data_IF_002164163373
#
_entry.id   IF_002164163373
#
_cell.length_a   1.000
_cell.length_b   1.000
_cell.length_c   1.000
_cell.angle_alpha   90.00
_cell.angle_beta   90.00
_cell.angle_gamma   90.00
#
_symmetry.space_group_name_H-M   'P 1'
#
loop_
_entity.id
_entity.type
_entity.pdbx_description
1 polymer ?
#
# COMPACT_ATOMS: atom_id res chain seq x y z
N UNK A 1 -0.81 -13.07 -16.05
CA UNK A 1 -0.93 -11.53 -15.71
C UNK A 1 -1.02 -11.50 -14.00
N UNK A 2 -0.88 -10.48 -13.37
CA UNK A 2 -1.07 -10.52 -12.13
C UNK A 2 -1.64 -9.08 -12.26
N UNK A 3 -3.02 -9.23 -11.59
CA UNK A 3 -3.98 -7.84 -10.99
C UNK A 3 -4.25 -7.62 -9.94
N UNK A 4 -4.18 -6.46 -9.93
CA UNK A 4 -4.36 -5.88 -8.52
C UNK A 4 -5.54 -4.86 -8.42
N UNK A 5 -6.61 -4.99 -7.38
CA UNK A 5 -7.92 -4.42 -7.73
C UNK A 5 -8.13 -3.79 -5.92
N UNK A 6 -8.37 -2.46 -5.95
CA UNK A 6 -8.28 -1.71 -4.55
C UNK A 6 -9.42 -1.32 -4.44
N UNK A 7 -10.25 -1.62 -3.25
CA UNK A 7 -11.42 -1.04 -2.33
C UNK A 7 -10.83 -0.51 -1.60
N UNK A 8 -12.21 0.65 -0.92
CA UNK A 8 -12.21 1.58 0.22
C UNK A 8 -12.69 2.78 -0.01
N UNK A 9 -12.89 2.93 1.21
CA UNK A 9 -13.78 4.57 1.12
C UNK A 9 -12.60 5.83 0.63
N UNK A 10 -12.98 6.41 -0.19
CA UNK A 10 -12.32 7.60 -0.24
C UNK A 10 -12.19 8.72 -0.05
N UNK A 11 -13.43 9.32 1.11
CA UNK A 11 -13.43 10.41 2.01
C UNK A 11 -13.67 9.64 3.41
N UNK A 12 -12.32 10.62 4.23
CA UNK A 12 -12.16 10.61 5.47
C UNK A 12 -12.05 11.24 6.01
N UNK A 13 -12.62 11.71 7.40
CA UNK A 13 -12.57 12.86 8.23
C UNK A 13 -11.11 12.50 9.15
N UNK A 14 -10.49 14.25 9.56
CA UNK A 14 -9.29 13.52 10.04
C UNK A 14 -9.74 13.30 11.19
N UNK A 15 -8.70 12.65 11.99
CA UNK A 15 -7.74 11.95 12.96
C UNK A 15 -8.71 10.10 12.76
N UNK A 16 -9.29 9.80 11.76
CA UNK A 16 -9.87 8.69 11.36
C UNK A 16 -9.12 8.21 10.90
N UNK A 17 -9.11 6.75 10.80
CA UNK A 17 -8.25 5.99 10.03
C UNK A 17 -8.71 5.87 8.64
N UNK A 18 -7.80 5.42 7.29
CA UNK A 18 -7.78 5.36 6.28
C UNK A 18 -7.84 4.12 5.78
N UNK A 19 -8.43 3.28 5.51
CA UNK A 19 -8.34 1.81 5.48
C UNK A 19 -8.79 1.46 3.62
N UNK A 20 -7.44 1.08 3.18
CA UNK A 20 -7.68 0.21 1.89
C UNK A 20 -7.53 -0.93 1.56
N UNK A 21 -7.98 -1.64 0.75
CA UNK A 21 -7.62 -3.02 0.54
C UNK A 21 -6.96 -3.27 -0.78
N UNK A 22 -6.33 -4.21 -1.25
CA UNK A 22 -6.03 -4.50 -2.31
C UNK A 22 -5.97 -6.13 -2.79
N UNK A 23 -7.16 -6.57 -3.58
CA UNK A 23 -6.76 -7.99 -3.79
C UNK A 23 -6.08 -8.45 -4.86
N UNK A 24 -5.21 -9.68 -5.24
CA UNK A 24 -4.67 -10.42 -5.94
C UNK A 24 -5.55 -11.18 -6.53
N UNK A 25 -4.99 -11.34 -8.03
CA UNK A 25 -5.56 -12.24 -8.66
C UNK A 25 -4.02 -13.01 -9.55
N UNK A 26 -3.95 -14.28 -9.85
CA UNK A 26 -2.98 -14.67 -10.94
C UNK A 26 -1.53 -14.85 -9.82
N UNK A 27 -1.80 -14.69 -8.51
CA UNK A 27 -0.38 -14.58 -8.06
C UNK A 27 -0.97 -14.73 -6.32
N UNK A 28 -0.18 -14.82 -5.48
CA UNK A 28 -0.31 -15.38 -4.18
C UNK A 28 0.43 -13.99 -3.07
N UNK A 29 -0.05 -14.33 -2.40
CA UNK A 29 0.07 -12.74 -1.36
C UNK A 29 1.11 -13.28 -0.46
N UNK A 30 1.59 -14.67 -0.70
CA UNK A 30 2.38 -15.45 0.15
C UNK A 30 3.85 -16.00 -0.70
N UNK A 31 3.35 -15.56 -1.63
CA UNK A 31 4.64 -15.54 -2.50
C UNK A 31 6.06 -15.09 -2.41
N UNK A 32 6.85 -16.24 -2.15
CA UNK A 32 8.21 -15.71 -1.65
C UNK A 32 9.20 -15.01 -2.63
N UNK A 33 8.49 -15.05 -4.18
CA UNK A 33 9.43 -13.64 -4.72
C UNK A 33 8.99 -12.71 -5.29
N UNK A 34 7.58 -12.15 -4.29
CA UNK A 34 7.01 -10.84 -4.80
C UNK A 34 7.18 -10.17 -3.37
N UNK A 35 6.80 -8.53 -3.32
CA UNK A 35 6.63 -7.70 -2.07
C UNK A 35 5.52 -6.89 -2.37
N UNK A 36 4.37 -6.78 -1.61
CA UNK A 36 3.11 -6.10 -1.66
C UNK A 36 3.40 -4.51 -1.27
N UNK A 37 3.17 -3.37 -1.64
CA UNK A 37 3.32 -2.32 -1.07
C UNK A 37 2.51 -1.21 -1.32
N UNK A 38 2.23 -0.57 -0.79
CA UNK A 38 1.36 1.21 -1.06
C UNK A 38 2.03 1.87 -1.11
N UNK A 39 2.03 2.63 -2.00
CA UNK A 39 2.61 3.98 -2.36
C UNK A 39 1.31 5.01 -2.27
N UNK A 40 1.78 6.50 -2.71
CA UNK A 40 0.81 7.33 -2.81
C UNK A 40 1.45 8.29 -3.31
N UNK A 41 -0.11 9.63 -4.32
CA UNK A 41 1.47 10.43 -5.14
C UNK A 41 -0.26 11.88 -5.16
N UNK A 42 0.57 12.76 -4.56
CA UNK A 42 -0.24 14.07 -4.31
C UNK A 42 0.65 15.15 -5.49
N UNK A 43 -0.19 16.26 -5.65
CA UNK A 43 0.66 17.01 -6.64
C UNK A 43 1.72 18.40 -5.80
N UNK A 44 1.54 18.15 -4.63
CA UNK A 44 2.20 19.02 -3.62
C UNK A 44 3.85 18.19 -3.55
N UNK A 45 3.92 16.69 -3.35
CA UNK A 45 4.80 16.06 -2.65
C UNK A 45 5.30 14.76 -3.86
N UNK A 46 4.15 14.52 -4.21
CA UNK A 46 4.82 13.41 -5.58
C UNK A 46 4.40 12.14 -4.93
N UNK A 47 5.47 11.08 -5.68
CA UNK A 47 5.07 10.20 -5.22
C UNK A 47 5.93 9.58 -3.93
N UNK A 48 4.93 8.91 -2.82
CA UNK A 48 5.47 8.42 -1.80
C UNK A 48 5.71 7.24 -1.34
N UNK A 49 6.70 6.14 -1.15
CA UNK A 49 6.49 4.95 -0.57
C UNK A 49 6.06 5.05 0.89
N UNK A 50 5.27 3.89 0.65
CA UNK A 50 4.58 4.14 2.03
C UNK A 50 5.15 2.90 3.55
N UNK A 51 5.18 1.67 2.22
CA UNK A 51 5.79 0.62 2.96
C UNK A 51 5.35 -0.95 2.57
N UNK A 52 5.51 -1.93 2.94
CA UNK A 52 5.48 -3.22 2.11
C UNK A 52 5.37 -4.10 2.94
N UNK A 53 4.61 -5.28 2.65
CA UNK A 53 4.44 -6.73 3.62
C UNK A 53 4.92 -7.83 2.81
N UNK A 54 5.81 -8.90 3.01
CA UNK A 54 6.29 -9.77 2.11
C UNK A 54 6.40 -10.89 2.87
N UNK A 55 6.62 -12.03 2.77
CA UNK A 55 6.49 -13.47 2.82
C UNK A 55 7.53 -14.32 2.63
N UNK A 56 8.74 -14.52 3.76
CA UNK A 56 10.43 -15.54 3.03
C UNK A 56 10.53 -16.18 4.48
N UNK A 57 9.60 -17.50 4.16
CA UNK A 57 9.79 -18.46 5.56
C UNK A 57 8.65 -17.50 6.82
N UNK A 58 8.80 -16.54 7.07
CA UNK A 58 7.72 -15.54 7.74
C UNK A 58 7.55 -14.20 7.05
N UNK A 59 6.49 -13.13 8.11
CA UNK A 59 6.04 -12.44 7.62
C UNK A 59 7.28 -11.10 7.48
N UNK A 60 7.32 -10.39 6.80
CA UNK A 60 8.24 -8.84 7.31
C UNK A 60 7.47 -7.79 6.88
N UNK A 61 7.28 -6.80 7.31
CA UNK A 61 7.29 -5.49 7.48
C UNK A 61 7.88 -4.55 6.85
N UNK A 62 8.12 -3.52 5.97
CA UNK A 62 9.15 -2.44 6.29
C UNK A 62 8.04 -1.30 6.02
N UNK A 63 8.14 0.20 6.75
CA UNK A 63 7.62 1.15 6.68
C UNK A 63 8.24 2.32 6.26
N UNK A 64 7.80 3.27 5.72
CA UNK A 64 8.55 4.69 5.45
C UNK A 64 8.61 5.27 7.29
N UNK A 65 9.82 5.63 7.18
CA UNK A 65 10.32 6.92 8.91
C UNK A 65 8.98 7.64 8.86
N UNK A 66 8.31 8.52 7.69
CA UNK A 66 7.60 9.35 8.27
C UNK A 66 6.16 8.87 8.48
N UNK A 67 5.87 7.44 8.32
CA UNK A 67 4.16 7.28 8.35
C UNK A 67 4.82 5.95 9.29
N UNK A 68 5.65 5.75 9.81
CA UNK A 68 6.17 4.17 10.71
C UNK A 68 5.20 4.55 11.82
N UNK A 69 4.40 5.54 12.60
CA UNK A 69 3.86 5.58 13.65
C UNK A 69 3.00 5.30 13.46
N UNK A 70 2.04 5.50 12.59
CA UNK A 70 1.04 5.19 11.98
C UNK A 70 0.15 4.26 11.37
N UNK A 71 1.02 3.54 10.40
CA UNK A 71 0.98 2.88 9.59
C UNK A 71 0.55 1.74 10.01
N UNK A 72 0.01 0.65 9.30
CA UNK A 72 -0.06 -0.83 9.48
C UNK A 72 -0.36 -1.55 8.03
N UNK A 73 0.45 -2.35 7.26
CA UNK A 73 0.29 -3.13 6.24
C UNK A 73 0.09 -4.59 6.69
N UNK A 74 -1.15 -5.29 6.36
CA UNK A 74 -1.30 -6.70 6.52
C UNK A 74 -2.05 -7.82 5.67
N UNK A 75 -1.43 -8.69 5.77
CA UNK A 75 -1.71 -9.37 4.75
C UNK A 75 -2.51 -10.04 5.09
N UNK A 76 -3.39 -11.06 4.28
CA UNK A 76 -4.70 -11.99 4.61
C UNK A 76 -4.52 -12.74 3.41
N UNK A 77 -4.11 -13.93 4.14
CA UNK A 77 -4.28 -15.41 3.01
C UNK A 77 -5.13 -15.87 2.42
N UNK A 78 -6.32 -16.25 3.69
CA UNK A 78 -7.23 -16.37 3.04
C UNK A 78 -8.16 -15.92 2.02
N UNK A 79 -7.85 -14.26 2.02
CA UNK A 79 -8.75 -13.64 0.77
C UNK A 79 -7.79 -12.90 -0.28
N UNK A 80 -6.51 -13.25 0.22
CA UNK A 80 -5.53 -12.97 -0.97
C UNK A 80 -5.63 -11.61 -1.23
N UNK A 81 -5.40 -10.97 -0.04
CA UNK A 81 -5.70 -9.77 -0.16
C UNK A 81 -4.02 -9.01 0.85
N UNK A 82 -3.89 -7.93 0.72
CA UNK A 82 -2.89 -6.89 1.82
C UNK A 82 -3.94 -5.52 1.95
N UNK A 83 -3.60 -5.39 3.28
CA UNK A 83 -4.21 -4.04 3.53
C UNK A 83 -3.58 -2.97 3.88
N UNK A 84 -4.03 -1.76 3.69
CA UNK A 84 -3.49 -0.57 4.40
C UNK A 84 -4.39 0.09 5.13
N UNK A 85 -3.73 0.24 6.54
CA UNK A 85 -4.29 1.58 7.43
C UNK A 85 -3.69 2.79 7.74
N UNK A 86 -4.11 3.76 7.71
CA UNK A 86 -2.95 4.81 8.28
C UNK A 86 -3.96 5.62 9.12
N UNK A 87 -3.22 5.40 10.61
CA UNK A 87 -4.36 6.30 11.85
C UNK A 87 -3.69 7.51 11.79
N UNK A 88 -4.84 8.38 12.45
CA UNK A 88 -5.05 9.90 12.45
C UNK A 88 -4.57 10.78 11.40
N UNK A 89 -5.23 11.01 10.40
CA UNK A 89 -5.15 11.20 9.63
C UNK A 89 -5.44 12.81 9.31
N UNK A 90 -4.62 13.35 8.14
CA UNK A 90 -4.93 14.71 8.20
C UNK A 90 -5.17 15.42 7.03
N UNK A 91 -5.37 16.49 6.75
CA UNK A 91 -5.64 16.74 5.17
C UNK A 91 -4.59 16.68 4.19
N UNK A 92 -3.01 16.54 4.83
CA UNK A 92 -1.68 15.99 4.39
C UNK A 92 -1.99 14.86 3.94
N UNK A 93 -2.70 14.06 4.35
CA UNK A 93 -2.36 12.81 3.66
C UNK A 93 -3.34 12.29 2.44
N UNK A 94 -3.94 13.45 2.29
CA UNK A 94 -4.85 13.80 0.53
C UNK A 94 -4.17 13.45 -0.51
N UNK A 95 -4.38 12.22 -0.96
CA UNK A 95 -3.76 11.89 -1.90
C UNK A 95 -4.43 10.63 -2.83
N UNK A 96 -3.61 10.46 -4.39
CA UNK A 96 -3.91 9.11 -4.88
C UNK A 96 -3.16 7.74 -4.11
N UNK A 97 -3.76 6.97 -3.61
CA UNK A 97 -3.35 5.66 -2.82
C UNK A 97 -3.12 4.31 -3.75
N UNK A 98 -1.87 4.11 -3.79
CA UNK A 98 -2.20 2.62 -4.98
C UNK A 98 -1.30 1.42 -4.37
N UNK A 99 -1.96 0.52 -4.62
CA UNK A 99 -0.90 -0.68 -4.40
C UNK A 99 -0.18 -1.30 -5.57
N UNK A 100 0.97 -1.94 -5.16
CA UNK A 100 1.67 -2.32 -6.48
C UNK A 100 2.45 -3.91 -6.03
N UNK A 101 2.95 -4.63 -6.84
CA UNK A 101 3.92 -5.99 -6.77
C UNK A 101 4.71 -5.23 -7.52
N UNK A 102 6.42 -6.08 -6.76
CA UNK A 102 7.65 -5.68 -6.88
C UNK A 102 8.03 -7.04 -6.94
N UNK A 103 8.92 -7.36 -7.73
CA UNK A 103 9.59 -8.67 -7.62
C UNK A 103 10.77 -8.58 -6.67
N UNK A 104 11.14 -9.58 -6.11
CA UNK A 104 12.28 -9.99 -5.62
C UNK A 104 12.88 -8.99 -4.11
N UNK A 105 14.06 -9.17 -4.01
CA UNK A 105 14.36 -8.55 -2.46
C UNK A 105 14.19 -7.06 -2.73
N UNK A 106 13.92 -6.21 -3.73
CA UNK A 106 14.15 -5.03 -3.97
C UNK A 106 13.66 -4.01 -3.36
N UNK A 107 14.47 -3.12 -2.26
CA UNK A 107 14.30 -2.39 -1.48
C UNK A 107 13.87 -1.29 -1.99
N UNK A 108 13.54 0.12 -1.65
CA UNK A 108 13.14 0.98 -3.10
C UNK A 108 12.62 1.26 -3.74
N UNK A 109 11.73 0.04 -4.19
CA UNK A 109 11.27 0.20 -5.67
C UNK A 109 10.56 1.15 -5.68
N UNK A 110 10.15 2.01 -4.86
CA UNK A 110 9.85 3.41 -5.35
C UNK A 110 10.60 3.90 -6.11
N UNK A 111 11.76 3.85 -5.54
CA UNK A 111 12.75 5.57 -5.42
C UNK A 111 13.58 4.67 -7.02
N UNK A 112 13.45 3.70 -7.49
CA UNK A 112 14.31 3.38 -8.17
C UNK A 112 14.10 2.07 -9.09
N UNK A 113 13.62 1.15 -7.81
CA UNK A 113 13.38 -0.13 -8.90
C UNK A 113 11.92 -0.17 -9.54
N UNK A 114 11.93 -1.64 -10.00
CA UNK A 114 10.33 -1.51 -10.90
C UNK A 114 9.67 -2.11 -10.09
N UNK A 115 8.53 -1.70 -10.41
CA UNK A 115 7.12 -1.61 -10.12
C UNK A 115 6.04 -2.78 -11.21
N UNK A 116 6.31 -3.70 -10.61
CA UNK A 116 5.64 -4.88 -11.25
C UNK A 116 3.94 -4.76 -12.22
N UNK A 117 3.41 -4.36 -11.22
CA UNK A 117 2.17 -4.17 -11.35
C UNK A 117 1.64 -3.26 -10.49
N UNK A 118 0.62 -2.42 -10.85
CA UNK A 118 0.02 -1.38 -9.80
C UNK A 118 -2.10 -1.34 -9.94
N UNK A 119 -1.88 -1.55 -8.53
CA UNK A 119 -3.68 -1.46 -8.46
C UNK A 119 -3.87 -0.16 -9.59
N UNK A 120 -5.22 0.04 -9.60
CA UNK A 120 -5.97 1.08 -10.04
C UNK A 120 -5.98 2.89 -9.82
N UNK A 121 -5.67 2.83 -8.37
CA UNK A 121 -5.78 3.75 -8.10
C UNK A 121 -7.03 4.54 -6.92
N UNK A 122 -6.56 4.84 -5.96
CA UNK A 122 -7.70 5.29 -4.50
C UNK A 122 -7.66 6.67 -4.70
N UNK A 123 -8.48 7.23 -5.24
CA UNK A 123 -8.63 9.29 -4.45
C UNK A 123 -9.34 8.80 -3.44
N UNK A 124 -8.15 9.38 -2.12
CA UNK A 124 -8.74 9.23 -0.37
C UNK A 124 -8.22 11.25 -0.38
N UNK A 125 -9.53 11.86 0.15
CA UNK A 125 -9.93 12.95 0.32
C UNK A 125 -9.53 12.96 1.93
N UNK A 126 -8.77 13.99 2.70
CA UNK A 126 -9.03 13.92 4.21
C UNK A 126 -9.80 15.56 4.19
N UNK A 127 -11.16 15.73 4.93
CA UNK A 127 -11.44 17.03 5.31
C UNK A 127 -12.81 16.69 6.00
N UNK A 128 -13.47 17.37 6.76
CA UNK A 128 -13.63 17.26 7.59
C UNK A 128 -15.60 18.19 6.55
#
# INVERSE_FOLDING_TARGET
QVQLQQSGPGLVKPSQTLSLTCAISEDSVSSNSAAWNWIRQSPSRGLEWLGRTYYRSKWYNDYAIFVKSRITINPDTSKNQFSLQLNSVTPEDTAVYYCARTEGESIGAVAGGPLDYWGQGTLVTVSS
#
